data_IF_184122082447
#
_entry.id   IF_184122082447
#
_cell.length_a   1.000
_cell.length_b   1.000
_cell.length_c   1.000
_cell.angle_alpha   90.00
_cell.angle_beta   90.00
_cell.angle_gamma   90.00
#
_symmetry.space_group_name_H-M   'P 1'
#
loop_
_entity.id
_entity.type
_entity.pdbx_description
1 polymer ?
#
# COMPACT_ATOMS: atom_id res chain seq x y z
N UNK A 1 42.19 -2.98 -56.19
CA UNK A 1 41.91 -4.32 -57.90
C UNK A 1 42.06 -5.62 -56.64
N UNK A 2 41.36 -6.38 -57.25
CA UNK A 2 39.71 -6.40 -57.89
C UNK A 2 39.81 -8.20 -58.26
N UNK A 3 38.73 -8.55 -57.56
CA UNK A 3 38.42 -10.52 -57.92
C UNK A 3 38.88 -11.05 -58.28
N UNK A 4 39.24 -12.31 -57.78
CA UNK A 4 37.96 -13.19 -57.52
C UNK A 4 37.90 -14.58 -58.16
N UNK A 5 37.02 -15.38 -57.10
CA UNK A 5 36.30 -17.09 -58.06
C UNK A 5 37.14 -18.42 -57.00
N UNK A 6 36.39 -19.29 -56.50
CA UNK A 6 36.41 -20.70 -56.45
C UNK A 6 37.07 -21.36 -57.25
N UNK A 7 36.76 -22.87 -57.01
CA UNK A 7 35.70 -24.06 -57.92
C UNK A 7 35.36 -24.68 -57.13
N UNK A 8 34.74 -25.44 -56.67
CA UNK A 8 33.96 -26.81 -56.32
C UNK A 8 34.50 -27.90 -56.85
N UNK A 9 34.59 -29.01 -56.32
CA UNK A 9 34.64 -30.35 -56.71
C UNK A 9 34.18 -31.55 -55.32
N UNK A 10 32.61 -31.70 -55.77
CA UNK A 10 32.40 -33.10 -54.97
C UNK A 10 32.48 -34.19 -55.41
N UNK A 11 32.75 -35.33 -54.25
CA UNK A 11 32.56 -36.61 -54.95
C UNK A 11 32.23 -37.04 -53.65
N UNK A 12 30.94 -38.08 -53.41
CA UNK A 12 30.21 -39.38 -52.80
C UNK A 12 31.29 -40.30 -52.72
N UNK A 13 31.06 -40.96 -51.09
CA UNK A 13 30.33 -42.28 -51.04
C UNK A 13 29.76 -42.66 -49.65
N UNK A 14 28.71 -43.34 -50.46
CA UNK A 14 28.07 -44.15 -48.98
C UNK A 14 28.97 -45.31 -48.57
N UNK A 15 28.13 -45.56 -46.99
CA UNK A 15 27.66 -47.13 -46.75
C UNK A 15 27.49 -46.98 -45.54
N UNK A 16 26.39 -47.41 -44.45
CA UNK A 16 26.58 -47.65 -42.97
C UNK A 16 27.49 -49.52 -43.17
N UNK A 17 27.42 -50.20 -41.66
CA UNK A 17 26.86 -50.44 -41.03
C UNK A 17 26.86 -50.34 -39.20
N UNK A 18 25.50 -50.95 -38.90
CA UNK A 18 25.55 -51.46 -38.29
C UNK A 18 26.12 -50.88 -36.22
N UNK A 19 25.59 -51.14 -35.43
CA UNK A 19 25.85 -51.01 -33.99
C UNK A 19 26.40 -52.73 -33.86
N UNK A 20 26.20 -52.89 -32.09
CA UNK A 20 26.79 -52.23 -30.75
C UNK A 20 27.74 -52.75 -29.87
N UNK A 21 28.20 -51.82 -28.98
CA UNK A 21 28.13 -52.56 -27.57
C UNK A 21 29.36 -51.70 -26.57
N UNK A 22 28.80 -50.73 -25.82
CA UNK A 22 29.56 -50.94 -24.42
C UNK A 22 31.40 -50.40 -23.81
N UNK A 23 31.58 -49.56 -23.24
CA UNK A 23 32.35 -49.71 -22.30
C UNK A 23 32.71 -48.21 -22.11
N UNK A 24 32.23 -47.74 -20.69
CA UNK A 24 32.30 -46.38 -19.38
C UNK A 24 33.05 -45.47 -20.01
N UNK A 25 32.82 -44.13 -19.12
CA UNK A 25 33.18 -43.67 -18.18
C UNK A 25 32.84 -42.13 -18.21
N UNK A 26 32.30 -40.83 -17.27
CA UNK A 26 33.02 -40.98 -15.51
C UNK A 26 32.24 -40.33 -15.04
N UNK A 27 32.50 -40.34 -13.35
CA UNK A 27 31.77 -38.88 -12.44
C UNK A 27 32.75 -37.78 -12.31
N UNK A 28 32.52 -37.21 -11.75
CA UNK A 28 31.88 -35.79 -11.57
C UNK A 28 32.91 -34.68 -11.14
N UNK A 29 32.78 -33.28 -12.11
CA UNK A 29 33.17 -32.15 -10.86
C UNK A 29 31.97 -32.04 -10.43
N UNK A 30 32.44 -30.57 -8.90
CA UNK A 30 31.71 -29.95 -8.43
C UNK A 30 31.31 -28.55 -8.39
N UNK A 31 30.02 -28.19 -8.05
CA UNK A 31 29.65 -26.79 -7.37
C UNK A 31 30.57 -25.35 -8.89
N UNK A 32 29.32 -24.92 -9.48
CA UNK A 32 29.45 -23.22 -9.33
C UNK A 32 27.67 -23.24 -9.14
N UNK A 33 27.53 -22.42 -8.09
CA UNK A 33 26.56 -21.61 -7.87
C UNK A 33 26.05 -20.29 -8.55
N UNK A 34 24.92 -20.82 -9.80
CA UNK A 34 24.28 -19.50 -10.63
C UNK A 34 22.89 -19.55 -10.14
N UNK A 35 22.63 -18.63 -8.71
CA UNK A 35 21.50 -18.54 -8.18
C UNK A 35 20.17 -18.29 -9.80
N UNK A 36 19.67 -18.74 -10.02
CA UNK A 36 18.32 -18.83 -11.10
C UNK A 36 17.61 -18.15 -10.26
N UNK A 37 17.04 -16.70 -10.52
CA UNK A 37 15.71 -15.97 -10.70
C UNK A 37 14.69 -16.80 -11.43
N UNK A 38 14.26 -17.83 -10.68
CA UNK A 38 12.51 -18.27 -10.76
C UNK A 38 11.78 -17.06 -10.24
N UNK A 39 10.74 -16.64 -11.38
CA UNK A 39 9.92 -15.72 -11.03
C UNK A 39 8.87 -17.18 -10.52
N UNK A 40 8.56 -16.75 -9.33
CA UNK A 40 7.77 -17.41 -8.62
C UNK A 40 6.25 -17.52 -8.86
N UNK A 41 5.24 -18.68 -9.71
CA UNK A 41 4.08 -18.70 -9.71
C UNK A 41 3.32 -17.28 -8.70
N UNK A 42 2.44 -16.81 -9.21
CA UNK A 42 1.46 -15.88 -8.22
C UNK A 42 0.38 -17.34 -7.98
N UNK A 43 0.45 -18.01 -6.65
CA UNK A 43 -0.31 -18.37 -5.91
C UNK A 43 -1.91 -18.16 -6.24
N UNK A 44 -2.60 -18.50 -6.47
CA UNK A 44 -4.16 -18.48 -6.91
C UNK A 44 -4.32 -19.10 -5.66
N UNK A 45 -4.76 -18.28 -4.55
CA UNK A 45 -5.60 -18.79 -3.70
C UNK A 45 -6.87 -17.86 -3.09
N UNK A 46 -7.95 -17.77 -3.96
CA UNK A 46 -9.27 -18.13 -3.82
C UNK A 46 -9.91 -18.66 -5.13
N UNK A 47 -10.50 -20.22 -4.68
CA UNK A 47 -11.38 -20.91 -4.52
C UNK A 47 -12.19 -21.94 -3.89
N UNK A 48 -13.52 -21.51 -3.58
CA UNK A 48 -14.27 -22.44 -1.90
C UNK A 48 -14.40 -23.95 -2.94
N UNK A 49 -14.20 -24.68 -1.88
CA UNK A 49 -14.32 -25.89 -2.14
C UNK A 49 -16.38 -26.11 -2.06
N UNK A 50 -16.57 -26.52 -3.21
CA UNK A 50 -17.89 -26.45 -3.57
C UNK A 50 -18.67 -28.00 -2.40
N UNK A 51 -18.17 -28.89 -1.64
CA UNK A 51 -18.56 -29.63 -0.85
C UNK A 51 -18.17 -29.79 0.12
N UNK A 52 -18.49 -28.68 1.26
CA UNK A 52 -18.59 -28.33 2.64
C UNK A 52 -19.70 -28.32 2.97
N UNK A 53 -20.23 -28.94 4.11
CA UNK A 53 -21.84 -29.35 4.43
C UNK A 53 -22.42 -28.27 5.69
N UNK A 54 -21.39 -26.97 5.53
CA UNK A 54 -21.39 -25.78 6.98
C UNK A 54 -22.61 -24.88 5.92
N UNK A 55 -22.90 -24.63 4.77
CA UNK A 55 -24.19 -24.17 4.69
C UNK A 55 -25.41 -24.82 4.69
N UNK A 56 -26.50 -24.46 5.47
CA UNK A 56 -27.74 -24.56 5.90
C UNK A 56 -27.85 -24.92 7.99
N UNK A 57 -27.76 -23.76 8.53
CA UNK A 57 -28.52 -23.54 9.73
C UNK A 57 -28.56 -22.28 10.03
N UNK A 58 -29.47 -21.35 10.45
CA UNK A 58 -30.29 -20.82 10.75
C UNK A 58 -30.90 -20.33 11.58
N UNK A 59 -31.21 -18.62 11.27
CA UNK A 59 -32.46 -17.29 11.37
C UNK A 59 -32.54 -17.10 13.10
N UNK A 60 -32.43 -15.54 13.15
CA UNK A 60 -33.14 -15.28 14.29
C UNK A 60 -32.56 -14.63 15.39
N UNK A 61 -33.08 -13.43 15.48
CA UNK A 61 -33.08 -12.92 16.61
C UNK A 61 -31.42 -12.42 17.31
N UNK A 62 -31.45 -11.15 17.33
CA UNK A 62 -30.01 -10.36 18.12
C UNK A 62 -29.51 -9.48 17.75
N UNK A 63 -30.69 -8.19 17.84
CA UNK A 63 -30.19 -6.88 17.84
C UNK A 63 -29.23 -6.59 18.72
N UNK A 64 -27.73 -6.64 18.36
CA UNK A 64 -26.27 -5.84 19.31
C UNK A 64 -25.22 -5.71 18.11
N UNK A 65 -24.70 -4.88 18.47
CA UNK A 65 -24.88 -3.59 18.02
C UNK A 65 -23.10 -3.64 16.69
N UNK A 66 -23.86 -2.70 15.62
CA UNK A 66 -22.62 -2.22 14.84
C UNK A 66 -21.28 -1.32 15.53
N UNK A 67 -21.37 -1.10 16.93
CA UNK A 67 -20.71 -0.69 17.75
C UNK A 67 -19.35 -1.68 17.89
N UNK A 68 -19.87 -3.41 17.86
CA UNK A 68 -19.03 -4.31 18.17
C UNK A 68 -17.76 -5.18 17.08
N UNK A 69 -17.89 -4.35 15.84
CA UNK A 69 -16.07 -4.91 14.85
C UNK A 69 -15.36 -3.91 15.75
N UNK A 70 -15.73 -2.45 15.29
CA UNK A 70 -14.73 -1.57 15.99
C UNK A 70 -14.57 -1.90 17.27
N UNK A 71 -15.31 -1.59 18.59
CA UNK A 71 -14.86 -2.55 19.99
C UNK A 71 -14.07 -3.82 19.43
N UNK A 72 -14.18 -4.84 18.88
CA UNK A 72 -13.83 -6.41 18.40
C UNK A 72 -12.08 -5.74 18.54
N UNK A 73 -11.87 -4.64 17.12
CA UNK A 73 -10.72 -4.20 16.68
C UNK A 73 -10.16 -3.34 17.54
N UNK A 74 -10.47 -2.46 18.31
CA UNK A 74 -9.74 -1.43 19.08
C UNK A 74 -10.11 -1.66 20.75
N UNK A 75 -10.59 -2.67 20.90
CA UNK A 75 -10.67 -3.09 22.36
C UNK A 75 -9.48 -3.67 22.99
N UNK A 76 -9.33 -2.67 24.21
CA UNK A 76 -8.39 -3.19 24.97
C UNK A 76 -7.64 -4.62 25.10
N UNK A 77 -8.86 -5.58 24.81
CA UNK A 77 -8.75 -7.40 24.82
C UNK A 77 -8.26 -7.55 22.85
N UNK A 78 -7.64 -6.88 22.69
CA UNK A 78 -7.76 -7.39 21.12
C UNK A 78 -7.16 -8.19 20.52
N UNK A 79 -6.14 -9.36 20.98
CA UNK A 79 -5.38 -10.36 21.13
C UNK A 79 -5.17 -10.76 22.25
N UNK A 80 -4.42 -12.50 21.63
CA UNK A 80 -3.79 -13.14 23.18
C UNK A 80 -2.93 -12.41 23.64
N UNK A 81 -3.12 -11.56 25.19
CA UNK A 81 -1.97 -11.36 25.49
C UNK A 81 -2.29 -10.20 26.01
N UNK A 82 -3.29 -9.09 25.76
CA UNK A 82 -3.06 -7.81 25.86
C UNK A 82 -2.10 -7.19 25.07
N UNK A 83 -1.65 -7.48 24.02
CA UNK A 83 -0.89 -6.86 22.89
C UNK A 83 -1.85 -6.67 21.77
N UNK A 84 -1.16 -4.98 21.27
CA UNK A 84 -1.86 -4.22 19.68
C UNK A 84 -2.19 -5.59 18.80
N UNK A 85 -3.10 -5.32 18.00
CA UNK A 85 -3.47 -5.46 16.42
C UNK A 85 -2.22 -5.43 15.83
N UNK A 86 -1.19 -6.27 15.11
CA UNK A 86 -0.19 -6.32 14.21
C UNK A 86 -1.08 -6.01 12.83
N UNK A 87 -0.26 -5.47 11.95
CA UNK A 87 -0.68 -5.35 10.78
C UNK A 87 -1.48 -6.86 10.00
N UNK A 88 -0.34 -7.93 10.15
CA UNK A 88 -0.88 -8.96 9.62
C UNK A 88 -2.39 -9.80 10.57
N UNK A 89 -2.64 -9.78 11.68
CA UNK A 89 -3.87 -9.87 12.22
C UNK A 89 -5.35 -8.53 11.57
N UNK A 90 -4.50 -7.43 11.60
CA UNK A 90 -5.68 -6.33 11.09
C UNK A 90 -6.05 -7.08 9.93
N UNK A 91 -4.92 -7.08 8.48
CA UNK A 91 -5.33 -7.94 7.36
C UNK A 91 -5.88 -8.68 7.41
N UNK A 92 -5.74 -10.01 8.02
CA UNK A 92 -6.48 -11.01 7.95
C UNK A 92 -7.88 -10.84 8.36
N UNK A 93 -8.38 -9.62 9.59
CA UNK A 93 -9.39 -9.57 9.74
C UNK A 93 -10.22 -8.77 9.05
N UNK A 94 -9.77 -7.84 7.88
CA UNK A 94 -10.15 -6.84 6.58
C UNK A 94 -10.85 -8.13 6.17
N UNK A 95 -9.76 -9.08 5.47
CA UNK A 95 -10.25 -9.88 4.36
C UNK A 95 -10.91 -11.24 4.74
N UNK A 96 -11.30 -11.34 6.44
CA UNK A 96 -12.07 -12.15 6.49
C UNK A 96 -13.75 -11.27 6.43
N UNK A 97 -13.67 -10.30 6.19
CA UNK A 97 -14.78 -9.05 6.30
C UNK A 97 -15.54 -9.24 5.32
N UNK A 98 -14.26 -8.88 4.02
CA UNK A 98 -14.52 -8.31 2.70
C UNK A 98 -15.16 -8.86 1.75
N UNK A 99 -16.57 -8.66 0.60
CA UNK A 99 -16.74 -9.58 0.13
C UNK A 99 -16.05 -9.14 -1.22
N UNK A 100 -16.65 -10.05 -2.27
CA UNK A 100 -15.48 -10.78 -3.45
C UNK A 100 -15.86 -8.83 -3.96
N UNK A 101 -16.82 -8.22 -4.06
CA UNK A 101 -16.53 -6.92 -4.57
C UNK A 101 -16.15 -5.83 -3.94
N UNK A 102 -15.72 -5.93 -2.48
CA UNK A 102 -14.72 -5.28 -1.75
C UNK A 102 -13.52 -5.32 -2.05
N UNK A 103 -12.81 -6.64 -2.31
CA UNK A 103 -11.60 -7.17 -2.57
C UNK A 103 -11.15 -6.44 -3.79
N UNK A 104 -12.54 -7.10 -4.95
CA UNK A 104 -12.07 -6.25 -6.08
C UNK A 104 -11.77 -4.79 -5.99
N UNK A 105 -12.14 -3.93 -5.41
CA UNK A 105 -11.76 -2.59 -5.31
C UNK A 105 -10.12 -2.32 -4.88
N UNK A 106 -9.43 -2.83 -4.46
CA UNK A 106 -8.01 -2.83 -3.97
C UNK A 106 -7.33 -3.30 -5.04
N UNK A 107 -7.84 -4.26 -5.87
CA UNK A 107 -7.14 -4.97 -6.99
C UNK A 107 -7.46 -3.57 -7.99
N UNK A 108 -8.69 -3.06 -8.14
CA UNK A 108 -9.30 -1.93 -9.58
C UNK A 108 -8.07 -0.49 -9.36
N UNK A 109 -8.06 -0.62 -7.89
CA UNK A 109 -6.87 0.94 -7.62
C UNK A 109 -5.38 0.53 -7.76
N UNK A 110 -4.79 -0.98 -7.45
CA UNK A 110 -3.75 -1.34 -7.93
C UNK A 110 -3.71 -0.85 -9.03
N UNK A 111 -4.23 -1.47 -10.21
CA UNK A 111 -4.35 -1.31 -11.70
C UNK A 111 -4.54 -0.34 -12.11
N UNK A 112 -5.11 0.82 -11.84
CA UNK A 112 -5.04 2.56 -11.69
C UNK A 112 -3.87 3.12 -11.51
N UNK A 113 -3.59 2.92 -10.40
CA UNK A 113 -2.39 3.36 -9.50
C UNK A 113 -1.03 2.57 -9.64
N UNK A 114 -0.82 1.50 -10.49
CA UNK A 114 0.15 0.82 -10.58
C UNK A 114 0.77 0.57 -8.75
N UNK A 115 2.06 0.30 -8.85
CA UNK A 115 2.95 -0.21 -7.68
C UNK A 115 2.44 0.65 -6.13
N UNK A 116 1.95 2.18 -6.18
CA UNK A 116 1.95 2.64 -5.51
C UNK A 116 0.15 3.04 -4.86
N UNK A 117 -0.29 2.30 -5.72
CA UNK A 117 -1.95 1.41 -5.50
C UNK A 117 -1.96 -0.02 -4.83
N UNK A 118 -0.70 -0.43 -4.23
CA UNK A 118 -0.35 -1.78 -3.93
C UNK A 118 -1.98 -1.95 -2.22
N UNK A 119 -2.64 -2.75 -2.43
CA UNK A 119 -3.88 -3.31 -1.92
C UNK A 119 -3.03 -2.92 -0.36
N UNK A 120 -1.62 -3.29 0.35
CA UNK A 120 -0.96 -3.51 1.22
C UNK A 120 -0.80 -2.20 1.72
N UNK A 121 -0.24 -1.53 1.09
CA UNK A 121 -0.17 0.31 1.09
C UNK A 121 -1.34 0.58 1.44
N UNK A 122 -2.26 0.07 1.16
CA UNK A 122 -3.80 0.96 1.25
C UNK A 122 -4.43 0.04 2.84
N UNK A 123 -4.34 -0.74 3.16
CA UNK A 123 -4.83 -1.52 4.23
C UNK A 123 -3.37 -1.16 5.34
N UNK A 124 -2.17 -0.33 5.10
CA UNK A 124 -1.24 -0.31 6.05
C UNK A 124 -1.75 1.20 6.38
N UNK A 125 -1.83 2.17 5.64
CA UNK A 125 -2.62 3.65 5.87
C UNK A 125 -3.70 3.11 6.76
N UNK A 126 -4.79 2.68 6.26
CA UNK A 126 -6.13 2.45 7.29
C UNK A 126 -6.13 1.84 8.82
N UNK A 127 -4.56 0.73 8.57
CA UNK A 127 -4.51 -0.16 10.25
C UNK A 127 -3.59 1.69 10.75
N UNK A 128 -2.65 2.55 10.30
CA UNK A 128 -1.70 3.09 10.96
C UNK A 128 -2.71 4.65 11.73
N UNK A 129 -4.09 4.60 10.51
CA UNK A 129 -5.11 5.17 11.41
C UNK A 129 -6.48 4.65 12.26
N UNK A 130 -6.51 3.68 11.83
CA UNK A 130 -7.19 2.97 12.99
C UNK A 130 -6.78 2.87 14.34
N UNK A 131 -5.65 2.35 14.23
CA UNK A 131 -4.90 2.19 15.62
C UNK A 131 -3.51 2.89 16.07
N UNK A 132 -2.77 3.65 15.43
CA UNK A 132 -2.10 4.93 15.54
C UNK A 132 -2.97 6.14 15.47
N UNK A 133 -3.61 6.12 15.24
CA UNK A 133 -4.74 7.71 15.57
C UNK A 133 -4.20 8.00 17.03
N UNK A 134 -4.14 8.75 17.53
CA UNK A 134 -4.48 9.42 18.82
C UNK A 134 -3.25 8.67 19.70
N UNK A 135 -2.34 7.62 19.31
CA UNK A 135 -1.01 7.61 19.75
C UNK A 135 0.34 8.06 18.83
N UNK A 136 0.07 8.19 18.01
CA UNK A 136 1.03 9.13 16.99
C UNK A 136 0.67 10.25 16.30
N UNK A 137 1.59 11.56 16.16
CA UNK A 137 1.37 12.69 15.13
C UNK A 137 0.70 12.56 13.87
N UNK A 138 0.17 13.41 13.72
CA UNK A 138 -0.53 13.28 11.98
C UNK A 138 1.00 13.55 11.50
N UNK A 139 1.57 14.52 11.90
CA UNK A 139 2.87 14.36 10.55
C UNK A 139 3.59 12.85 11.23
N UNK A 140 4.23 12.30 11.61
CA UNK A 140 4.89 11.04 12.09
C UNK A 140 4.20 10.17 10.72
N UNK A 141 2.40 10.04 11.07
CA UNK A 141 2.18 9.22 9.90
C UNK A 141 2.00 9.80 8.86
N UNK A 142 2.23 10.57 7.97
CA UNK A 142 1.86 11.30 7.11
C UNK A 142 3.55 11.00 6.29
N UNK A 143 4.54 11.46 7.07
CA UNK A 143 5.80 11.11 6.96
C UNK A 143 6.54 9.43 6.46
N UNK A 144 6.08 8.94 7.55
CA UNK A 144 6.04 7.51 6.74
C UNK A 144 5.62 7.07 6.04
N UNK A 145 4.21 6.86 5.48
CA UNK A 145 3.49 6.69 4.56
C UNK A 145 4.03 7.55 3.32
N UNK A 146 4.66 8.70 3.07
CA UNK A 146 5.66 9.27 2.13
C UNK A 146 6.43 8.74 1.88
N UNK A 147 6.90 8.04 2.93
CA UNK A 147 8.68 7.19 2.62
C UNK A 147 8.44 5.76 2.09
N UNK A 148 7.30 5.34 2.51
CA UNK A 148 6.30 4.15 2.10
C UNK A 148 6.32 3.91 0.81
N UNK A 149 6.28 5.14 0.41
CA UNK A 149 5.80 5.52 -1.51
C UNK A 149 7.26 5.36 -2.27
N UNK A 150 8.00 5.78 -1.50
CA UNK A 150 9.78 6.22 -2.62
C UNK A 150 10.35 4.54 -1.54
N UNK A 151 10.03 4.17 -1.08
CA UNK A 151 10.86 3.11 -0.54
C UNK A 151 10.31 1.55 -0.73
N UNK A 152 9.49 1.18 -1.13
CA UNK A 152 8.54 0.28 -1.11
C UNK A 152 8.68 -0.56 -0.22
N UNK A 153 9.17 -0.42 1.10
CA UNK A 153 9.35 -1.80 1.99
C UNK A 153 8.43 -1.93 3.39
N UNK A 154 7.43 -2.13 3.07
CA UNK A 154 6.15 -2.14 3.87
C UNK A 154 6.83 -2.68 5.00
N UNK A 155 7.78 -3.91 5.36
CA UNK A 155 8.27 -4.50 6.41
C UNK A 155 9.01 -3.45 7.53
N UNK A 156 9.77 -2.45 7.01
CA UNK A 156 10.48 -1.81 7.83
C UNK A 156 9.68 -0.62 8.29
N UNK A 157 8.78 -0.07 7.61
CA UNK A 157 7.87 1.16 7.68
C UNK A 157 6.46 -0.04 9.08
N UNK A 158 5.72 -0.93 8.54
CA UNK A 158 5.55 -1.58 9.45
C UNK A 158 6.25 -1.65 11.45
N UNK A 159 7.87 -2.57 11.16
CA UNK A 159 8.52 -2.32 12.22
C UNK A 159 8.73 -1.13 13.18
N UNK A 160 8.88 -0.36 12.21
CA UNK A 160 8.96 1.04 12.41
C UNK A 160 8.15 1.99 13.09
N UNK A 161 6.50 1.93 12.53
CA UNK A 161 5.46 2.35 13.20
C UNK A 161 5.16 1.28 14.65
N UNK A 162 5.36 0.32 14.68
CA UNK A 162 5.24 -0.84 15.89
C UNK A 162 5.90 -0.19 16.56
N UNK A 163 7.21 0.24 16.95
CA UNK A 163 8.24 0.61 17.79
C UNK A 163 7.75 2.29 18.31
N UNK A 164 7.26 2.76 17.23
CA UNK A 164 6.70 4.35 17.46
C UNK A 164 5.29 3.77 18.32
N UNK A 165 4.77 2.92 18.02
CA UNK A 165 3.34 3.01 18.93
C UNK A 165 3.94 2.23 19.92
N UNK A 166 4.47 1.70 20.46
CA UNK A 166 5.28 1.42 21.63
C UNK A 166 5.74 2.10 22.25
N UNK A 167 6.69 2.71 21.49
CA UNK A 167 6.76 4.37 23.05
C UNK A 167 6.38 5.12 23.18
N UNK A 168 5.26 4.98 22.69
CA UNK A 168 3.94 6.44 22.61
C UNK A 168 3.10 5.61 23.33
N UNK A 169 2.90 4.34 23.86
CA UNK A 169 2.18 3.56 24.82
C UNK A 169 2.77 3.60 26.49
N UNK A 170 4.10 3.18 26.13
CA UNK A 170 5.11 3.28 27.15
C UNK A 170 5.27 4.96 28.12
N UNK A 171 5.38 5.92 26.70
CA UNK A 171 4.94 7.42 28.02
C UNK A 171 3.62 7.82 28.47
N UNK A 172 2.75 6.89 27.74
CA UNK A 172 1.34 7.14 28.60
C UNK A 172 1.18 6.41 29.49
N UNK A 173 1.92 4.95 29.73
CA UNK A 173 1.41 4.39 31.11
C UNK A 173 2.70 4.99 31.86
N UNK A 174 3.60 5.59 31.97
CA UNK A 174 4.55 6.53 32.84
C UNK A 174 3.45 7.86 33.14
N UNK A 175 3.16 8.43 32.47
CA UNK A 175 2.47 9.32 32.53
C UNK A 175 1.32 9.49 33.51
N UNK A 176 0.43 8.53 33.19
CA UNK A 176 -0.91 8.15 33.45
C UNK A 176 -1.86 9.24 32.76
N UNK A 177 -1.74 9.05 31.64
CA UNK A 177 -2.50 9.91 30.97
C UNK A 177 -3.58 9.09 30.07
N UNK A 178 -4.77 9.38 30.00
CA UNK A 178 -6.01 8.63 29.00
C UNK A 178 -5.85 8.50 27.74
N UNK A 179 -5.91 7.61 26.93
CA UNK A 179 -6.02 8.03 25.53
C UNK A 179 -6.81 8.63 25.10
N UNK A 180 -6.82 9.57 24.16
CA UNK A 180 -7.84 10.47 24.05
C UNK A 180 -8.61 9.06 22.86
N UNK A 181 -9.88 9.54 22.99
CA UNK A 181 -11.12 8.58 22.32
C UNK A 181 -11.28 9.42 20.78
N UNK A 182 -10.30 8.86 19.66
CA UNK A 182 -10.87 9.66 18.38
C UNK A 182 -12.10 8.50 17.86
N UNK A 183 -12.87 9.45 17.63
CA UNK A 183 -14.22 8.78 16.42
C UNK A 183 -13.72 8.35 15.21
N UNK A 184 -14.62 6.96 15.28
CA UNK A 184 -14.29 6.71 13.85
C UNK A 184 -13.86 7.36 12.38
N UNK A 185 -15.32 8.11 13.04
CA UNK A 185 -14.85 9.16 11.37
C UNK A 185 -13.65 10.05 11.34
N UNK A 186 -13.21 9.89 12.30
CA UNK A 186 -11.96 10.95 12.02
C UNK A 186 -10.63 9.63 12.48
N UNK A 187 -10.89 8.57 12.49
CA UNK A 187 -9.92 7.55 11.98
C UNK A 187 -10.09 7.29 10.53
N UNK A 188 -11.31 7.30 9.95
CA UNK A 188 -11.45 6.75 8.87
C UNK A 188 -10.92 8.00 7.71
N UNK A 189 -11.26 9.32 7.99
CA UNK A 189 -10.48 10.75 7.53
C UNK A 189 -8.88 10.52 7.46
N UNK A 190 -8.54 10.25 8.40
CA UNK A 190 -6.79 10.10 8.81
C UNK A 190 -6.36 9.20 7.76
N UNK A 191 -7.03 8.16 7.77
CA UNK A 191 -7.05 6.71 7.00
C UNK A 191 -6.81 7.55 4.93
N UNK A 192 -8.13 8.16 5.22
CA UNK A 192 -8.67 8.64 3.94
C UNK A 192 -7.05 9.78 3.46
N UNK A 193 -6.42 10.73 4.22
CA UNK A 193 -5.04 11.64 3.94
C UNK A 193 -4.33 10.69 4.29
N UNK A 194 -3.61 9.72 4.96
CA UNK A 194 -2.72 8.49 4.62
C UNK A 194 -2.36 8.35 3.47
N UNK A 195 -3.67 7.57 2.61
CA UNK A 195 -4.09 7.06 1.42
C UNK A 195 -3.82 8.06 0.48
N UNK A 196 -4.22 9.51 0.44
CA UNK A 196 -3.88 10.35 -0.41
C UNK A 196 -2.00 10.60 -0.37
N UNK A 197 -1.76 10.71 0.66
CA UNK A 197 -0.02 10.80 0.47
C UNK A 197 0.39 9.90 -0.06
N UNK A 198 0.26 8.85 0.34
CA UNK A 198 0.85 6.97 0.14
C UNK A 198 0.68 6.96 -1.53
N UNK A 199 -0.50 7.07 -1.84
CA UNK A 199 -1.45 6.37 -3.37
C UNK A 199 -1.39 7.52 -4.44
N UNK A 200 -1.34 8.57 -3.84
CA UNK A 200 -1.49 9.90 -5.16
C UNK A 200 0.19 10.70 -5.35
N UNK A 201 0.40 11.20 -3.76
CA UNK A 201 1.71 12.38 -3.95
C UNK A 201 1.49 13.29 -4.20
N UNK A 202 0.28 13.71 -4.13
CA UNK A 202 -0.24 15.40 -4.89
C UNK A 202 -0.78 14.91 -6.12
N UNK A 203 -1.08 13.78 -7.07
CA UNK A 203 -1.89 13.61 -7.96
C UNK A 203 -3.15 13.92 -7.53
N UNK A 204 -4.06 13.93 -8.83
CA UNK A 204 -5.77 14.11 -9.02
C UNK A 204 -5.97 13.24 -8.08
N UNK A 205 -7.68 13.40 -7.88
CA UNK A 205 -7.99 12.43 -7.63
C UNK A 205 -9.32 11.75 -8.72
N UNK A 206 -9.33 11.16 -9.30
CA UNK A 206 -10.56 11.05 -10.63
C UNK A 206 -11.64 10.62 -10.31
N UNK A 207 -12.93 10.42 -10.98
CA UNK A 207 -14.30 9.82 -9.99
C UNK A 207 -14.07 8.38 -9.89
N UNK A 208 -13.67 7.55 -10.61
CA UNK A 208 -13.28 6.40 -10.42
C UNK A 208 -12.57 6.04 -9.43
N UNK A 209 -11.22 6.83 -9.40
CA UNK A 209 -10.72 6.35 -7.81
C UNK A 209 -11.53 6.81 -6.19
N UNK A 210 -12.35 7.89 -6.43
CA UNK A 210 -13.44 8.17 -5.63
C UNK A 210 -14.58 7.04 -5.30
N UNK A 211 -14.66 6.79 -6.50
CA UNK A 211 -15.54 4.87 -6.28
C UNK A 211 -15.25 3.95 -5.54
N UNK A 212 -13.71 3.80 -5.95
CA UNK A 212 -12.67 2.69 -5.40
C UNK A 212 -12.60 2.92 -4.15
N UNK A 213 -11.90 4.10 -3.45
CA UNK A 213 -11.91 5.16 -2.29
C UNK A 213 -13.34 4.49 -1.37
N UNK A 214 -14.06 5.53 -1.52
CA UNK A 214 -15.59 4.91 -1.05
C UNK A 214 -15.46 3.47 -0.74
N UNK A 215 -15.26 2.39 -1.63
CA UNK A 215 -15.79 1.25 -1.24
C UNK A 215 -14.76 0.36 -0.66
N UNK A 216 -13.59 0.85 -0.59
CA UNK A 216 -12.54 -0.02 0.39
C UNK A 216 -12.40 1.02 1.63
N UNK A 217 -12.85 2.16 1.77
CA UNK A 217 -12.98 2.64 3.43
C UNK A 217 -13.92 2.14 4.24
N UNK A 218 -15.08 1.87 2.78
CA UNK A 218 -16.27 1.30 4.12
C UNK A 218 -16.15 0.06 4.31
N UNK A 219 -15.43 -0.73 3.55
CA UNK A 219 -15.27 -2.45 3.55
C UNK A 219 -15.01 -2.48 5.21
N UNK A 220 -13.54 -1.15 5.57
CA UNK A 220 -12.50 -1.17 6.44
C UNK A 220 -12.97 -0.72 7.92
N UNK A 221 -13.97 0.49 7.15
CA UNK A 221 -14.54 1.11 8.20
C UNK A 221 -16.04 1.55 8.55
N UNK A 222 -16.43 -0.19 8.32
CA UNK A 222 -18.31 -0.41 7.92
C UNK A 222 -19.11 0.65 8.99
N UNK A 223 -18.71 1.20 10.10
CA UNK A 223 -19.25 1.73 11.16
C UNK A 223 -19.59 3.22 10.95
N UNK A 224 -18.96 3.64 10.33
CA UNK A 224 -18.91 5.04 9.32
C UNK A 224 -19.69 5.09 8.59
N UNK A 225 -20.47 4.06 7.91
CA UNK A 225 -21.10 4.45 7.32
C UNK A 225 -20.94 5.01 5.43
N UNK A 226 -21.98 4.38 4.64
CA UNK A 226 -21.41 5.02 2.92
C UNK A 226 -21.54 6.51 2.95
N UNK A 227 -23.02 6.87 3.93
CA UNK A 227 -22.84 8.18 3.40
C UNK A 227 -21.94 9.60 3.95
N UNK A 228 -21.41 8.72 4.84
CA UNK A 228 -20.18 9.71 5.83
C UNK A 228 -18.75 9.66 5.29
N UNK A 229 -18.61 8.10 4.52
CA UNK A 229 -16.94 7.75 3.68
C UNK A 229 -17.45 8.85 2.54
N UNK A 230 -18.51 8.71 1.67
CA UNK A 230 -18.46 9.51 0.45
C UNK A 230 -18.33 11.18 0.64
N UNK A 231 -19.10 11.45 1.78
CA UNK A 231 -18.65 12.99 1.50
C UNK A 231 -17.29 13.44 1.86
N UNK A 232 -16.80 12.78 3.19
CA UNK A 232 -15.37 12.66 3.32
C UNK A 232 -14.33 12.68 1.78
N UNK A 233 -14.94 11.24 0.58
CA UNK A 233 -14.21 11.54 -0.30
C UNK A 233 -13.98 12.43 -1.30
N UNK A 234 -15.09 12.66 -1.34
CA UNK A 234 -15.65 13.89 -2.45
C UNK A 234 -15.25 15.20 -1.65
N UNK A 235 -14.99 15.54 -0.43
CA UNK A 235 -14.54 16.41 0.08
C UNK A 235 -13.22 17.00 -0.36
N UNK A 236 -12.71 15.67 -0.19
CA UNK A 236 -11.10 15.55 -0.37
C UNK A 236 -10.63 15.53 -2.16
N UNK A 237 -11.31 15.43 -2.85
CA UNK A 237 -11.33 15.10 -4.41
C UNK A 237 -11.78 16.73 -4.54
N UNK A 238 -12.52 17.49 -3.82
CA UNK A 238 -12.86 18.95 -4.25
C UNK A 238 -11.58 19.76 -3.58
N UNK A 239 -10.68 19.47 -2.70
CA UNK A 239 -9.58 20.08 -1.74
C UNK A 239 -8.51 19.97 -2.77
N UNK A 240 -8.62 19.17 -3.40
CA UNK A 240 -7.21 18.89 -4.22
C UNK A 240 -6.99 19.51 -5.17
N UNK A 241 -8.58 19.22 -5.92
CA UNK A 241 -8.65 20.01 -7.37
C UNK A 241 -8.52 21.61 -7.02
N UNK A 242 -9.29 22.04 -6.35
CA UNK A 242 -9.25 23.48 -6.35
C UNK A 242 -7.72 24.01 -5.32
N UNK A 243 -6.73 23.17 -5.24
CA UNK A 243 -5.35 23.27 -5.23
C UNK A 243 -5.06 23.51 -3.53
N UNK A 244 -5.97 23.55 -2.59
CA UNK A 244 -6.06 23.99 -1.25
C UNK A 244 -5.25 22.83 -0.39
N UNK A 245 -5.40 21.73 -0.85
CA UNK A 245 -4.82 20.17 -0.31
C UNK A 245 -3.38 20.17 -1.24
N UNK A 246 -2.18 20.79 -0.52
CA UNK A 246 -0.57 20.01 -1.16
C UNK A 246 -0.14 19.20 -0.08
N UNK A 247 0.50 17.86 -0.44
CA UNK A 247 1.18 16.63 0.01
C UNK A 247 2.28 17.63 1.64
N UNK A 248 2.57 16.65 2.35
CA UNK A 248 3.18 16.81 3.31
C UNK A 248 4.56 17.32 2.77
N UNK A 249 5.04 18.27 2.86
CA UNK A 249 6.22 19.64 2.77
C UNK A 249 5.76 20.71 1.86
N UNK A 250 4.55 20.74 1.14
CA UNK A 250 3.83 22.11 0.87
C UNK A 250 3.79 22.76 2.14
N UNK A 251 4.84 23.55 2.84
CA UNK A 251 4.77 24.69 3.22
C UNK A 251 4.21 26.20 2.70
N UNK A 252 2.55 26.30 3.07
CA UNK A 252 1.94 27.33 2.90
C UNK A 252 2.92 28.71 2.80
N UNK A 253 3.44 29.00 1.84
CA UNK A 253 4.21 30.21 1.96
C UNK A 253 3.36 31.40 1.66
N UNK A 254 3.12 32.18 2.97
CA UNK A 254 2.05 32.62 2.66
C UNK A 254 2.32 33.90 2.03
N UNK A 255 0.71 34.20 0.99
CA UNK A 255 0.84 35.10 0.19
C UNK A 255 2.21 36.59 0.25
N UNK A 256 2.23 37.08 1.05
CA UNK A 256 3.03 38.26 1.59
C UNK A 256 3.79 37.47 1.70
N UNK A 257 4.89 36.97 2.01
CA UNK A 257 5.98 36.06 2.36
C UNK A 257 7.23 35.50 0.42
N UNK A 258 5.47 35.17 -0.23
CA UNK A 258 5.60 34.68 -1.56
C UNK A 258 6.05 36.27 -2.64
N UNK A 259 5.19 37.24 -2.17
CA UNK A 259 5.26 38.02 -3.14
C UNK A 259 6.44 39.28 -2.65
N UNK A 260 7.08 39.40 -1.59
CA UNK A 260 7.98 39.68 -0.96
C UNK A 260 9.59 39.19 -1.44
N UNK A 261 9.32 37.66 -1.59
CA UNK A 261 10.58 37.00 -2.53
C UNK A 261 10.44 37.33 -3.74
N UNK A 262 9.61 37.60 -4.40
CA UNK A 262 9.14 37.98 -5.80
C UNK A 262 10.22 39.33 -5.75
N UNK A 263 9.28 40.67 -5.35
CA UNK A 263 10.36 41.94 -5.12
C UNK A 263 11.81 41.78 -5.08
N UNK A 264 12.16 40.82 -3.58
CA UNK A 264 13.78 40.39 -3.90
C UNK A 264 14.28 39.88 -5.09
N UNK A 265 13.94 38.91 -5.46
CA UNK A 265 14.34 38.32 -7.10
C UNK A 265 14.46 39.50 -8.06
N UNK A 266 13.41 40.25 -8.50
CA UNK A 266 13.42 41.66 -8.85
C UNK A 266 14.45 42.43 -8.92
N UNK A 267 14.93 42.92 -7.53
CA UNK A 267 15.31 43.91 -7.21
C UNK A 267 16.99 43.53 -7.60
N UNK A 268 17.01 41.70 -7.22
CA UNK A 268 18.73 41.51 -7.80
C UNK A 268 18.88 41.43 -9.18
N UNK A 269 17.45 41.25 -10.01
CA UNK A 269 18.03 41.19 -11.51
C UNK A 269 18.23 42.48 -11.65
N UNK A 270 17.44 43.45 -11.12
CA UNK A 270 17.89 45.25 -11.65
C UNK A 270 19.20 45.30 -11.32
N UNK A 271 19.79 44.88 -9.85
CA UNK A 271 20.92 45.57 -9.84
C UNK A 271 22.17 44.84 -10.88
N UNK A 272 21.83 43.26 -11.22
CA UNK A 272 22.89 42.59 -11.99
C UNK A 272 22.83 43.25 -13.73
N UNK A 273 21.49 43.97 -13.81
CA UNK A 273 21.35 44.60 -15.14
C UNK A 273 22.19 46.36 -15.01
N UNK A 274 22.22 46.83 -13.97
CA UNK A 274 22.80 48.13 -13.91
C UNK A 274 24.56 48.06 -13.22
N UNK A 275 24.93 46.60 -12.95
CA UNK A 275 26.13 46.03 -12.56
C UNK A 275 26.85 46.07 -14.32
N UNK A 276 26.48 46.41 -15.19
CA UNK A 276 27.31 45.64 -16.84
C UNK A 276 26.81 47.56 -17.24
#
# INVERSE_FOLDING_TARGET
>A
MGTAVLPVAHKLSLASPFLPRHRRACRPPAQQHCRRRRHGAVVAYMEPDPNSPAAILGRIVGALPVVGLVARILSDDGGVGGDTVDFAEFRRRVSKKCTVMDSQAFYDFNDRRAQVGDPFYVLLCCWLAAIGAGLLKTEEILEGVARLRMSNDIEYEEETFLDMMKIAREKRAKSKSQAPVIPMEARAEKALEAIYVCCFGQDMVEPEDERLLCTMLNAVFPSVGRPAVERMVSTMAEQVASGERRGPGAKVVPKDVAQRQLKDLEFLKQNKLDSI
#
